data_IF_623294027995
#
_entry.id   IF_623294027995
#
_cell.length_a   1.000
_cell.length_b   1.000
_cell.length_c   1.000
_cell.angle_alpha   90.00
_cell.angle_beta   90.00
_cell.angle_gamma   90.00
#
_symmetry.space_group_name_H-M   'P 1'
#
loop_
_entity.id
_entity.type
_entity.pdbx_description
1 polymer ?
#
# COMPACT_ATOMS: atom_id res chain seq x y z
N UNK A 1 -17.19 -25.31 43.56
CA UNK A 1 -16.68 -23.63 42.67
C UNK A 1 -15.58 -23.16 41.81
N UNK A 2 -14.70 -23.72 41.98
CA UNK A 2 -13.44 -23.82 40.85
C UNK A 2 -13.92 -24.16 39.37
N UNK A 3 -14.51 -24.79 39.01
CA UNK A 3 -15.08 -25.29 37.80
C UNK A 3 -15.91 -24.18 37.19
N UNK A 4 -16.98 -23.91 38.07
CA UNK A 4 -17.62 -22.78 37.64
C UNK A 4 -16.92 -21.57 37.40
N UNK A 5 -15.82 -20.62 38.15
CA UNK A 5 -14.74 -19.97 37.88
C UNK A 5 -13.77 -19.86 36.76
N UNK A 6 -13.22 -20.89 36.38
CA UNK A 6 -13.08 -21.39 35.42
C UNK A 6 -13.36 -21.40 34.12
N UNK A 7 -15.17 -22.08 34.20
CA UNK A 7 -16.05 -21.75 33.12
C UNK A 7 -15.96 -20.75 32.32
N UNK A 8 -16.71 -19.66 33.47
CA UNK A 8 -16.52 -18.11 33.24
C UNK A 8 -15.50 -17.27 32.73
N UNK A 9 -14.26 -17.92 33.36
CA UNK A 9 -13.05 -17.18 32.83
C UNK A 9 -12.73 -17.62 31.24
N UNK A 10 -12.97 -18.68 30.97
CA UNK A 10 -13.33 -19.26 29.10
C UNK A 10 -14.01 -18.58 28.51
N UNK A 11 -15.33 -18.39 29.12
CA UNK A 11 -16.18 -17.59 28.50
C UNK A 11 -15.73 -16.18 28.04
N UNK A 12 -15.14 -16.02 29.37
CA UNK A 12 -14.54 -14.11 28.93
C UNK A 12 -13.33 -14.12 27.92
N UNK A 13 -12.79 -15.02 28.10
CA UNK A 13 -11.13 -15.03 26.92
C UNK A 13 -11.99 -15.27 25.34
N UNK A 14 -12.68 -16.12 25.27
CA UNK A 14 -13.25 -16.19 24.15
C UNK A 14 -14.28 -14.98 23.35
N UNK A 15 -14.88 -14.17 24.55
CA UNK A 15 -15.91 -13.54 24.07
C UNK A 15 -14.52 -11.49 23.52
N UNK A 16 -13.95 -12.16 24.32
CA UNK A 16 -12.55 -11.03 24.04
C UNK A 16 -11.60 -11.24 22.56
N UNK A 17 -11.66 -12.27 22.61
CA UNK A 17 -11.10 -13.02 21.06
C UNK A 17 -11.96 -12.34 20.22
N UNK A 18 -13.48 -12.90 20.17
CA UNK A 18 -14.52 -12.35 19.26
C UNK A 18 -14.48 -11.29 18.74
N UNK A 19 -14.33 -10.42 19.98
CA UNK A 19 -14.40 -8.89 19.89
C UNK A 19 -12.95 -8.41 19.27
N UNK A 20 -11.72 -9.18 19.30
CA UNK A 20 -10.72 -8.45 18.49
C UNK A 20 -11.10 -8.84 16.89
N UNK A 21 -11.41 -9.64 16.84
CA UNK A 21 -11.59 -10.55 15.04
C UNK A 21 -12.73 -8.97 14.60
N UNK A 22 -13.55 -8.96 15.34
CA UNK A 22 -15.01 -7.93 15.14
C UNK A 22 -14.05 -6.34 14.63
N UNK A 23 -13.43 -6.11 15.88
CA UNK A 23 -12.82 -4.67 15.77
C UNK A 23 -11.36 -5.02 14.90
N UNK A 24 -11.37 -5.71 14.03
CA UNK A 24 -9.77 -6.39 13.45
C UNK A 24 -10.18 -5.85 12.21
N UNK A 25 -11.31 -5.27 11.61
CA UNK A 25 -11.44 -5.27 10.04
C UNK A 25 -11.18 -3.88 9.59
N UNK A 26 -10.44 -3.16 10.40
CA UNK A 26 -9.85 -2.13 9.93
C UNK A 26 -8.40 -2.13 9.31
N UNK A 27 -8.89 -1.99 7.53
CA UNK A 27 -8.71 -1.14 6.52
C UNK A 27 -6.95 -1.35 5.99
N UNK A 28 -6.96 -1.91 5.26
CA UNK A 28 -6.11 -2.00 4.16
C UNK A 28 -7.04 -1.83 2.86
N UNK A 29 -7.10 -0.15 3.02
CA UNK A 29 -7.18 0.46 1.80
C UNK A 29 -6.37 0.56 0.68
N UNK A 30 -6.25 -0.49 0.07
CA UNK A 30 -5.35 -0.76 -1.58
C UNK A 30 -5.84 0.05 -1.93
N UNK A 31 -6.02 1.50 -2.50
CA UNK A 31 -6.82 2.34 -3.63
C UNK A 31 -6.36 1.42 -4.88
N UNK A 32 -7.74 0.80 -4.93
CA UNK A 32 -7.51 0.21 -6.30
C UNK A 32 -7.57 0.96 -7.29
N UNK A 33 -6.92 1.92 -7.88
CA UNK A 33 -7.22 2.63 -9.30
C UNK A 33 -7.71 2.07 -10.50
N UNK A 34 -9.08 2.58 -10.58
CA UNK A 34 -10.36 2.48 -11.48
C UNK A 34 -9.51 2.84 -12.57
N UNK A 35 -9.03 1.86 -13.77
CA UNK A 35 -8.47 2.65 -14.98
C UNK A 35 -9.36 3.10 -15.84
N UNK A 36 -9.09 4.60 -15.84
CA UNK A 36 -9.98 5.92 -16.30
C UNK A 36 -9.56 5.65 -17.41
N UNK A 37 -10.08 4.48 -18.46
CA UNK A 37 -10.29 3.85 -19.59
C UNK A 37 -10.46 5.22 -20.74
N UNK A 38 -11.22 5.95 -20.09
CA UNK A 38 -11.16 7.67 -21.01
C UNK A 38 -10.94 8.64 -20.46
N UNK A 39 -9.81 8.94 -20.18
CA UNK A 39 -8.94 10.00 -20.11
C UNK A 39 -7.59 10.21 -20.78
N UNK A 40 -7.72 9.84 -21.77
CA UNK A 40 -6.64 10.03 -22.93
C UNK A 40 -5.23 10.86 -22.15
N UNK A 41 -4.39 9.03 -21.66
CA UNK A 41 -3.14 9.15 -21.20
C UNK A 41 -2.65 10.57 -20.45
N UNK A 42 -2.81 11.05 -19.55
CA UNK A 42 -2.31 12.17 -19.12
C UNK A 42 -1.10 11.57 -18.40
N UNK A 43 -0.16 12.43 -19.35
CA UNK A 43 1.13 12.01 -18.73
C UNK A 43 1.39 12.37 -18.05
N UNK A 44 1.95 11.86 -16.80
CA UNK A 44 2.32 12.25 -15.67
C UNK A 44 3.66 13.59 -15.74
N UNK A 45 3.07 14.55 -15.47
CA UNK A 45 4.19 15.52 -16.15
C UNK A 45 6.02 14.85 -15.42
N UNK A 46 6.36 15.17 -16.68
CA UNK A 46 8.04 14.54 -16.50
C UNK A 46 8.15 12.98 -17.00
N UNK A 47 7.48 12.41 -17.07
CA UNK A 47 6.98 10.76 -18.05
C UNK A 47 8.29 11.20 -19.38
N UNK A 48 9.11 10.57 -19.04
CA UNK A 48 10.31 10.72 -20.52
C UNK A 48 10.55 9.18 -21.08
N UNK A 49 9.74 8.10 -20.64
CA UNK A 49 9.54 7.10 -21.43
C UNK A 49 8.23 6.00 -21.00
N UNK A 50 7.42 5.78 -21.94
CA UNK A 50 6.37 4.78 -21.32
C UNK A 50 6.56 3.38 -21.79
N UNK A 51 6.35 2.53 -20.86
CA UNK A 51 6.44 1.18 -21.27
C UNK A 51 5.44 0.34 -21.15
N UNK A 52 4.99 -0.67 -22.16
CA UNK A 52 3.79 -1.40 -22.49
C UNK A 52 4.52 -2.72 -22.14
N UNK A 53 3.50 -3.66 -21.36
CA UNK A 53 4.44 -5.12 -20.40
C UNK A 53 2.87 -5.54 -21.44
N UNK A 54 3.41 -6.80 -21.80
CA UNK A 54 2.55 -8.18 -22.30
C UNK A 54 1.04 -8.07 -21.76
N UNK A 55 1.10 -7.96 -20.16
CA UNK A 55 -0.44 -8.17 -20.03
C UNK A 55 -1.40 -6.66 -20.01
N UNK A 56 -0.80 -5.92 -20.71
CA UNK A 56 -1.38 -4.29 -21.31
C UNK A 56 -1.22 -3.38 -20.08
N UNK A 57 -0.21 -3.80 -19.10
CA UNK A 57 0.22 -2.74 -17.98
C UNK A 57 1.29 -1.60 -18.90
N UNK A 58 0.59 -0.39 -18.91
CA UNK A 58 1.61 0.95 -19.11
C UNK A 58 1.71 1.64 -17.61
N UNK A 59 3.36 1.40 -17.98
CA UNK A 59 4.63 1.94 -17.23
C UNK A 59 4.63 3.09 -17.59
N UNK A 60 4.66 4.39 -16.89
CA UNK A 60 5.46 5.66 -17.06
C UNK A 60 6.89 5.79 -15.90
N UNK A 61 8.27 5.91 -17.03
CA UNK A 61 8.86 6.12 -16.30
C UNK A 61 9.48 7.64 -16.27
N UNK A 62 9.97 8.40 -15.54
CA UNK A 62 9.84 9.35 -14.95
C UNK A 62 11.51 9.50 -14.47
N UNK A 63 12.48 10.63 -14.43
CA UNK A 63 13.27 10.85 -13.69
C UNK A 63 13.15 10.83 -12.24
N UNK A 64 14.40 9.86 -11.60
CA UNK A 64 14.38 9.71 -10.16
C UNK A 64 14.64 11.30 -9.24
N UNK A 65 15.20 11.97 -9.50
CA UNK A 65 15.06 13.36 -9.18
C UNK A 65 13.80 14.47 -9.01
N UNK A 66 13.24 13.80 -10.41
CA UNK A 66 11.91 14.60 -10.70
C UNK A 66 10.49 13.70 -9.89
N UNK A 67 10.85 13.00 -9.72
CA UNK A 67 10.15 11.89 -8.78
C UNK A 67 8.71 12.81 -7.88
N UNK A 68 7.23 12.57 -7.99
CA UNK A 68 6.57 13.29 -6.90
C UNK A 68 6.70 12.91 -5.83
N UNK A 69 7.18 12.52 -5.21
CA UNK A 69 7.27 11.42 -3.97
C UNK A 69 8.39 12.53 -3.18
N UNK A 70 9.59 13.61 -3.99
CA UNK A 70 10.23 14.26 -3.49
C UNK A 70 9.68 15.26 -2.87
N UNK A 71 8.46 15.81 -2.99
CA UNK A 71 7.30 17.16 -3.15
C UNK A 71 7.21 16.62 -1.01
N UNK A 72 7.27 15.55 -0.61
CA UNK A 72 7.20 15.03 0.58
C UNK A 72 8.17 15.96 1.49
N UNK A 73 8.21 16.33 2.72
CA UNK A 73 8.84 17.34 3.01
C UNK A 73 9.99 16.57 3.74
N UNK A 74 9.51 15.30 4.07
CA UNK A 74 10.68 14.17 4.64
C UNK A 74 11.50 13.53 3.67
N UNK A 75 11.61 13.64 2.44
CA UNK A 75 12.14 13.16 0.96
C UNK A 75 13.48 14.28 0.44
N UNK A 76 12.69 15.71 0.81
CA UNK A 76 13.18 17.07 -0.22
C UNK A 76 14.90 17.14 -0.35
N UNK A 77 15.79 16.11 0.78
CA UNK A 77 17.11 15.96 1.27
C UNK A 77 17.28 15.02 0.96
N UNK A 78 16.50 13.83 0.70
CA UNK A 78 17.04 12.07 0.83
C UNK A 78 18.05 11.91 -0.52
N UNK A 79 18.83 11.84 0.17
CA UNK A 79 20.60 11.00 -1.31
C UNK A 79 20.21 9.97 -1.80
N UNK A 80 19.52 9.50 -2.94
CA UNK A 80 19.63 8.32 -3.25
C UNK A 80 20.34 7.61 -3.38
N UNK A 81 20.57 5.87 -2.44
CA UNK A 81 21.93 5.38 -2.69
C UNK A 81 21.28 4.59 -3.65
N UNK A 82 21.92 4.66 -5.37
CA UNK A 82 21.67 3.49 -6.30
C UNK A 82 23.05 2.73 -5.63
N UNK A 83 22.04 1.13 -5.90
CA UNK A 83 22.95 -0.03 -6.07
C UNK A 83 22.99 -0.25 -6.84
N UNK A 84 23.67 -0.58 -8.21
CA UNK A 84 23.48 -1.41 -9.61
C UNK A 84 23.86 -2.63 -8.93
N UNK A 85 22.43 -3.37 -8.73
CA UNK A 85 22.38 -5.02 -8.96
C UNK A 85 22.16 -4.91 -10.47
N UNK A 86 23.71 -5.47 -11.50
CA UNK A 86 23.67 -6.10 -11.99
C UNK A 86 22.20 -7.28 -12.41
N UNK A 87 21.36 -6.83 -13.51
CA UNK A 87 20.14 -8.22 -13.45
C UNK A 87 20.83 -8.84 -14.79
#
# INVERSE_FOLDING_TARGET
>A
MAYVINDKLECFIFFLFALSYVLGDRFVDGRRIETLENKGLIKQKGSIKTIEGEDGDTIDCVDIYQQPTFDHPFLKNHIIQVSLLEF
#
